data_IF_876230484635
#
_entry.id   IF_876230484635
#
_cell.length_a   1.000
_cell.length_b   1.000
_cell.length_c   1.000
_cell.angle_alpha   90.00
_cell.angle_beta   90.00
_cell.angle_gamma   90.00
#
_symmetry.space_group_name_H-M   'P 1'
#
loop_
_entity.id
_entity.type
_entity.pdbx_description
1 polymer ?
2 water ?
#
# COMPACT_ATOMS: atom_id res chain seq x y z
N UNK A 2 12.19 -4.78 10.62
CA UNK A 2 11.02 -5.29 9.89
C UNK A 2 9.78 -4.95 10.67
N UNK A 3 9.93 -4.30 11.81
CA UNK A 3 8.81 -3.52 12.30
C UNK A 3 8.28 -2.59 11.19
N UNK A 4 9.18 -1.87 10.50
CA UNK A 4 8.75 -0.87 9.49
C UNK A 4 8.02 -1.56 8.33
N UNK A 5 8.57 -2.70 7.95
CA UNK A 5 8.06 -3.50 6.88
C UNK A 5 6.65 -3.99 7.20
N UNK A 6 6.44 -4.54 8.40
CA UNK A 6 5.09 -4.98 8.83
C UNK A 6 4.04 -3.86 8.84
N UNK A 7 4.40 -2.66 9.28
CA UNK A 7 3.43 -1.60 9.35
C UNK A 7 3.05 -1.14 7.93
N UNK A 8 4.05 -0.86 7.10
CA UNK A 8 3.78 -0.17 5.84
C UNK A 8 3.08 -1.06 4.81
N UNK A 9 3.38 -2.35 4.85
CA UNK A 9 2.72 -3.31 3.96
C UNK A 9 1.47 -3.93 4.56
N UNK A 10 1.08 -3.50 5.76
CA UNK A 10 -0.16 -3.99 6.33
C UNK A 10 -1.36 -3.77 5.40
N UNK A 11 -2.23 -4.81 5.22
CA UNK A 11 -3.43 -4.56 4.38
C UNK A 11 -4.28 -3.35 4.80
N UNK A 12 -4.28 -2.99 6.08
CA UNK A 12 -5.11 -1.85 6.49
C UNK A 12 -4.33 -0.53 6.42
N UNK A 13 -3.03 -0.62 6.15
CA UNK A 13 -2.24 0.57 5.95
C UNK A 13 -2.37 1.09 4.52
N UNK A 14 -2.91 2.28 4.38
CA UNK A 14 -2.99 2.97 3.10
C UNK A 14 -2.13 4.25 3.16
N UNK A 15 -1.34 4.45 2.12
CA UNK A 15 -0.48 5.63 2.07
C UNK A 15 -1.28 6.88 1.79
N UNK A 16 -2.25 7.18 2.64
CA UNK A 16 -3.07 8.35 2.48
C UNK A 16 -2.70 9.42 3.49
N UNK A 17 -2.87 10.70 3.14
CA UNK A 17 -2.96 11.70 4.17
C UNK A 17 -4.39 11.71 4.79
N UNK A 18 -4.67 12.65 5.67
CA UNK A 18 -5.94 12.62 6.42
C UNK A 18 -7.16 12.92 5.55
N UNK A 19 -7.04 13.96 4.72
CA UNK A 19 -8.05 14.28 3.67
C UNK A 19 -8.37 13.09 2.74
N UNK A 20 -7.35 12.42 2.19
CA UNK A 20 -7.57 11.31 1.26
C UNK A 20 -8.19 10.10 2.00
N UNK A 21 -7.78 9.86 3.23
CA UNK A 21 -8.40 8.80 4.04
C UNK A 21 -9.89 9.04 4.22
N UNK A 22 -10.26 10.28 4.55
CA UNK A 22 -11.66 10.69 4.56
C UNK A 22 -12.34 10.39 3.26
N UNK A 23 -11.72 10.85 2.16
CA UNK A 23 -12.26 10.60 0.81
C UNK A 23 -12.50 9.12 0.53
N UNK A 24 -11.52 8.30 0.82
CA UNK A 24 -11.72 6.84 0.66
C UNK A 24 -12.84 6.29 1.57
N UNK A 25 -12.97 6.82 2.80
CA UNK A 25 -13.99 6.30 3.72
C UNK A 25 -15.39 6.69 3.34
N UNK A 26 -15.54 7.69 2.49
CA UNK A 26 -16.88 8.12 2.03
C UNK A 26 -17.71 7.00 1.43
N UNK A 27 -17.11 6.13 0.62
CA UNK A 27 -17.86 5.01 0.04
C UNK A 27 -17.83 3.75 0.95
N UNK A 28 -17.24 3.84 2.14
CA UNK A 28 -17.29 2.74 3.08
C UNK A 28 -18.38 2.98 4.10
N UNK A 29 -18.43 2.12 5.11
CA UNK A 29 -19.54 2.14 6.09
C UNK A 29 -19.08 2.69 7.45
N UNK A 30 -20.02 3.02 8.32
CA UNK A 30 -19.73 3.50 9.67
C UNK A 30 -18.79 2.55 10.41
N UNK A 31 -17.71 3.08 10.97
CA UNK A 31 -16.82 2.25 11.72
C UNK A 31 -15.66 1.71 10.91
N UNK A 32 -15.74 1.77 9.58
CA UNK A 32 -14.56 1.47 8.77
C UNK A 32 -13.47 2.46 9.04
N UNK A 33 -12.25 2.08 8.69
CA UNK A 33 -11.08 2.83 9.07
C UNK A 33 -9.90 2.37 8.20
N UNK A 34 -8.86 3.19 8.21
CA UNK A 34 -7.55 2.85 7.67
C UNK A 34 -6.48 3.32 8.67
N UNK A 35 -5.36 2.65 8.63
CA UNK A 35 -4.10 3.20 9.12
C UNK A 35 -3.54 3.94 7.90
N UNK A 36 -3.06 5.17 8.09
CA UNK A 36 -2.60 6.00 6.99
C UNK A 36 -1.38 6.81 7.47
N UNK A 37 -0.84 7.66 6.60
CA UNK A 37 0.33 8.45 6.98
C UNK A 37 -0.05 9.86 7.44
N UNK A 38 0.94 10.51 8.04
CA UNK A 38 0.78 11.78 8.71
C UNK A 38 2.08 12.53 8.55
N UNK A 39 2.05 13.71 7.90
CA UNK A 39 3.26 14.53 7.72
C UNK A 39 3.54 15.59 8.76
N UNK A 40 3.38 15.32 10.04
CA UNK A 40 3.76 16.33 11.07
C UNK A 40 5.21 16.52 11.85
N UNK A 41 5.77 15.60 12.65
CA UNK A 41 5.08 14.54 13.33
C UNK A 41 4.55 15.16 14.59
N UNK A 42 4.97 14.63 15.72
CA UNK A 42 6.10 13.71 15.80
C UNK A 42 5.87 12.28 15.40
N UNK A 43 4.68 12.00 14.85
CA UNK A 43 4.26 10.67 14.50
C UNK A 43 3.86 10.65 13.04
N UNK A 44 4.31 9.59 12.33
CA UNK A 44 4.10 9.45 10.90
C UNK A 44 2.91 8.49 10.61
N UNK A 45 2.35 7.88 11.66
CA UNK A 45 1.22 6.98 11.47
C UNK A 45 -0.02 7.63 12.07
N UNK A 46 -1.22 7.32 11.52
CA UNK A 46 -2.44 7.69 12.19
C UNK A 46 -3.55 6.72 11.84
N UNK A 47 -4.59 6.68 12.67
CA UNK A 47 -5.86 6.01 12.31
C UNK A 47 -6.94 7.04 11.98
N UNK A 48 -7.68 6.77 10.91
CA UNK A 48 -8.81 7.56 10.54
C UNK A 48 -9.98 6.61 10.40
N UNK A 49 -11.12 6.94 10.98
CA UNK A 49 -12.30 6.11 10.85
C UNK A 49 -13.55 6.91 10.74
N UNK A 50 -14.58 6.27 10.21
CA UNK A 50 -15.82 6.95 9.87
C UNK A 50 -16.82 6.88 11.00
N UNK A 51 -17.16 8.01 11.59
CA UNK A 51 -18.25 8.07 12.57
C UNK A 51 -19.66 8.12 12.02
N UNK A 52 -19.81 8.71 10.84
CA UNK A 52 -21.12 8.87 10.23
C UNK A 52 -20.93 9.46 8.86
N UNK A 53 -22.04 9.75 8.19
CA UNK A 53 -21.95 10.36 6.89
C UNK A 53 -21.28 11.72 7.03
N UNK A 54 -20.08 11.81 6.48
CA UNK A 54 -19.34 13.07 6.43
C UNK A 54 -18.69 13.44 7.76
N UNK A 55 -18.54 12.48 8.66
CA UNK A 55 -17.92 12.72 9.95
C UNK A 55 -16.86 11.67 10.29
N UNK A 56 -15.65 12.14 10.61
CA UNK A 56 -14.49 11.31 10.74
C UNK A 56 -13.74 11.61 12.01
N UNK A 57 -13.02 10.61 12.52
CA UNK A 57 -12.17 10.79 13.67
C UNK A 57 -10.76 10.48 13.24
N UNK A 58 -9.80 11.22 13.78
CA UNK A 58 -8.41 11.00 13.48
C UNK A 58 -7.61 10.85 14.74
N UNK A 59 -6.77 9.81 14.80
CA UNK A 59 -5.88 9.61 15.96
C UNK A 59 -4.43 9.26 15.58
N UNK A 60 -3.51 9.85 16.30
CA UNK A 60 -2.08 9.66 16.09
C UNK A 60 -1.67 8.31 16.65
N UNK A 61 -0.81 7.62 15.94
CA UNK A 61 -0.18 6.41 16.49
C UNK A 61 1.28 6.72 16.76
N UNK A 62 1.64 6.69 18.05
CA UNK A 62 2.96 7.01 18.53
C UNK A 62 3.84 5.77 18.47
N UNK A 63 5.09 5.97 18.08
CA UNK A 63 6.01 4.89 17.88
C UNK A 63 7.19 5.12 18.78
N UNK A 64 7.37 4.20 19.72
CA UNK A 64 8.44 4.26 20.73
C UNK A 64 9.24 2.96 20.77
N UNK A 65 10.45 3.02 21.36
CA UNK A 65 11.31 1.86 21.48
C UNK A 65 11.16 1.17 22.85
N UNK A 66 11.54 -0.10 22.93
CA UNK A 66 11.67 -0.82 24.20
C UNK A 66 13.14 -0.82 24.61
N UNK A 67 13.52 -1.68 25.55
CA UNK A 67 14.94 -1.87 25.89
C UNK A 67 15.19 -3.26 26.49
N UNK A 68 14.61 -4.29 25.86
CA UNK A 68 14.37 -5.55 26.53
C UNK A 68 15.13 -6.81 26.09
N UNK A 69 14.87 -7.30 24.85
CA UNK A 69 15.36 -8.63 24.46
C UNK A 69 16.83 -8.64 24.08
N UNK A 73 11.25 -4.86 19.56
CA UNK A 73 11.81 -3.73 18.82
C UNK A 73 11.10 -2.41 19.11
N UNK A 74 9.94 -2.22 18.50
CA UNK A 74 9.14 -1.00 18.72
C UNK A 74 7.75 -1.27 19.29
N UNK A 75 7.12 -0.21 19.77
CA UNK A 75 5.83 -0.31 20.46
C UNK A 75 4.94 0.84 19.99
N UNK A 76 3.68 0.53 19.68
CA UNK A 76 2.70 1.50 19.21
C UNK A 76 1.86 1.96 20.38
N UNK A 77 1.56 3.26 20.40
CA UNK A 77 0.81 3.86 21.50
C UNK A 77 -0.33 4.72 20.93
N UNK A 78 -1.56 4.33 21.26
CA UNK A 78 -2.73 5.00 20.73
C UNK A 78 -3.60 5.39 21.89
N UNK A 79 -3.82 6.69 22.02
CA UNK A 79 -4.48 7.26 23.18
C UNK A 79 -4.05 6.54 24.46
N UNK A 80 -2.79 6.13 24.50
CA UNK A 80 -2.22 5.62 25.76
C UNK A 80 -2.53 4.18 26.13
N UNK A 81 -3.00 3.38 25.17
CA UNK A 81 -2.90 1.91 25.26
C UNK A 81 -1.66 1.53 24.44
N UNK A 82 -0.84 0.64 25.00
CA UNK A 82 0.34 0.19 24.30
C UNK A 82 -0.04 -1.01 23.42
N UNK A 83 0.62 -1.17 22.28
CA UNK A 83 0.39 -2.29 21.38
C UNK A 83 1.72 -2.68 20.76
N UNK A 84 1.89 -3.94 20.33
CA UNK A 84 3.12 -4.34 19.62
C UNK A 84 3.01 -3.90 18.22
N UNK A 85 1.87 -4.27 17.65
CA UNK A 85 1.79 -4.35 16.22
C UNK A 85 0.52 -3.68 15.83
N UNK A 86 0.36 -3.52 14.55
CA UNK A 86 -0.85 -3.01 14.04
C UNK A 86 -1.97 -4.01 14.38
N UNK A 87 -1.63 -5.29 14.39
CA UNK A 87 -2.65 -6.32 14.43
C UNK A 87 -3.61 -6.16 15.60
N UNK A 88 -3.07 -5.88 16.80
CA UNK A 88 -3.88 -5.73 17.98
C UNK A 88 -4.73 -4.49 17.85
N UNK A 89 -4.19 -3.48 17.18
CA UNK A 89 -4.95 -2.26 16.88
C UNK A 89 -6.14 -2.55 15.94
N UNK A 90 -5.87 -3.24 14.83
CA UNK A 90 -6.91 -3.59 13.89
C UNK A 90 -8.00 -4.38 14.59
N UNK A 91 -7.62 -5.32 15.44
CA UNK A 91 -8.59 -6.09 16.20
C UNK A 91 -9.60 -5.19 16.94
N UNK A 92 -9.12 -4.16 17.62
CA UNK A 92 -10.01 -3.32 18.43
C UNK A 92 -10.95 -2.41 17.63
N UNK A 93 -10.44 -1.82 16.58
CA UNK A 93 -11.25 -0.98 15.69
C UNK A 93 -12.23 -1.77 14.84
N UNK A 94 -12.09 -3.10 14.80
CA UNK A 94 -13.04 -3.95 14.12
C UNK A 94 -14.12 -4.33 15.10
N UNK A 95 -13.71 -4.61 16.33
CA UNK A 95 -14.64 -4.84 17.42
C UNK A 95 -15.45 -3.57 17.67
N UNK A 96 -14.80 -2.41 17.58
CA UNK A 96 -15.51 -1.13 17.63
C UNK A 96 -16.63 -1.15 16.60
N UNK A 97 -16.28 -1.24 15.31
CA UNK A 97 -17.23 -1.31 14.22
C UNK A 97 -18.30 -2.34 14.42
N UNK A 98 -17.91 -3.49 15.00
CA UNK A 98 -18.80 -4.58 15.34
C UNK A 98 -19.94 -4.18 16.26
N UNK A 99 -19.67 -3.42 17.32
CA UNK A 99 -20.71 -3.27 18.37
C UNK A 99 -21.89 -2.34 17.96
N UNK A 100 -21.84 -1.90 16.70
CA UNK A 100 -22.89 -1.15 16.01
C UNK A 100 -24.04 -2.07 15.56
N UNK B 2 6.78 -11.26 -12.33
CA UNK B 2 5.90 -10.34 -11.63
C UNK B 2 5.61 -10.83 -10.20
N UNK B 3 6.66 -10.96 -9.41
CA UNK B 3 6.52 -11.43 -8.03
C UNK B 3 5.38 -10.71 -7.32
N UNK B 4 4.43 -11.48 -6.80
CA UNK B 4 3.29 -10.92 -6.10
C UNK B 4 3.73 -10.09 -4.90
N UNK B 5 4.92 -10.37 -4.40
CA UNK B 5 5.46 -9.64 -3.25
C UNK B 5 5.96 -8.26 -3.66
N UNK B 6 6.50 -8.15 -4.87
CA UNK B 6 7.00 -6.88 -5.37
C UNK B 6 5.90 -6.08 -6.05
N UNK B 7 4.78 -6.75 -6.35
CA UNK B 7 3.69 -6.11 -7.00
C UNK B 7 2.74 -5.47 -5.99
N UNK B 8 2.31 -6.29 -5.03
CA UNK B 8 1.35 -5.88 -4.02
C UNK B 8 1.97 -4.81 -3.11
N UNK B 9 3.24 -4.94 -2.77
CA UNK B 9 3.86 -3.95 -1.87
C UNK B 9 4.31 -2.65 -2.60
N UNK B 10 4.11 -2.54 -3.90
CA UNK B 10 4.74 -1.44 -4.59
C UNK B 10 4.21 -0.09 -4.11
N UNK B 11 5.08 0.95 -3.95
CA UNK B 11 4.48 2.27 -3.66
C UNK B 11 3.27 2.69 -4.56
N UNK B 12 3.30 2.42 -5.87
CA UNK B 12 2.12 2.75 -6.69
C UNK B 12 0.90 1.82 -6.64
N UNK B 13 0.99 0.74 -5.88
CA UNK B 13 -0.13 -0.19 -5.90
C UNK B 13 -1.05 0.13 -4.73
N UNK B 14 -2.27 0.56 -5.02
CA UNK B 14 -3.29 0.76 -3.97
C UNK B 14 -4.37 -0.35 -4.02
N UNK B 15 -4.73 -0.92 -2.89
CA UNK B 15 -5.69 -2.04 -3.00
C UNK B 15 -7.13 -1.60 -3.11
N UNK B 16 -7.41 -0.86 -4.18
CA UNK B 16 -8.65 -0.16 -4.51
C UNK B 16 -9.35 -0.90 -5.63
N UNK B 17 -10.68 -0.80 -5.73
CA UNK B 17 -11.35 -1.13 -6.99
C UNK B 17 -11.39 0.12 -7.89
N UNK B 18 -12.00 0.00 -9.06
CA UNK B 18 -11.92 1.02 -10.09
C UNK B 18 -12.58 2.28 -9.64
N UNK B 19 -13.76 2.16 -9.03
CA UNK B 19 -14.47 3.30 -8.48
C UNK B 19 -13.62 4.07 -7.47
N UNK B 20 -13.03 3.36 -6.52
CA UNK B 20 -12.28 4.01 -5.45
C UNK B 20 -10.98 4.62 -6.02
N UNK B 21 -10.43 4.03 -7.08
CA UNK B 21 -9.24 4.64 -7.70
C UNK B 21 -9.60 5.96 -8.37
N UNK B 22 -10.75 6.02 -9.03
CA UNK B 22 -11.28 7.31 -9.51
C UNK B 22 -11.39 8.32 -8.37
N UNK B 23 -12.05 7.92 -7.30
CA UNK B 23 -12.25 8.83 -6.17
C UNK B 23 -10.92 9.41 -5.64
N UNK B 24 -9.90 8.56 -5.48
CA UNK B 24 -8.62 8.99 -5.01
C UNK B 24 -8.00 9.90 -6.04
N UNK B 25 -8.24 9.66 -7.33
CA UNK B 25 -7.61 10.51 -8.32
C UNK B 25 -8.23 11.89 -8.44
N UNK B 26 -9.44 12.04 -7.91
CA UNK B 26 -10.13 13.35 -7.95
C UNK B 26 -9.30 14.48 -7.35
N UNK B 27 -8.58 14.20 -6.26
CA UNK B 27 -7.77 15.24 -5.63
C UNK B 27 -6.35 15.28 -6.20
N UNK B 28 -6.04 14.42 -7.17
CA UNK B 28 -4.75 14.45 -7.85
C UNK B 28 -4.86 15.29 -9.15
N UNK B 29 -3.79 15.32 -9.93
CA UNK B 29 -3.74 16.04 -11.20
C UNK B 29 -3.76 15.15 -12.45
N UNK B 30 -3.89 15.79 -13.62
CA UNK B 30 -3.87 15.14 -14.92
C UNK B 30 -2.65 14.24 -15.09
N UNK B 31 -2.91 13.02 -15.53
CA UNK B 31 -1.84 12.06 -15.72
C UNK B 31 -1.42 11.26 -14.51
N UNK B 32 -1.90 11.64 -13.31
CA UNK B 32 -1.72 10.81 -12.14
C UNK B 32 -2.44 9.50 -12.33
N UNK B 33 -1.98 8.49 -11.61
CA UNK B 33 -2.44 7.14 -11.84
C UNK B 33 -2.15 6.31 -10.60
N UNK B 34 -2.76 5.12 -10.57
CA UNK B 34 -2.46 4.11 -9.58
C UNK B 34 -2.48 2.76 -10.29
N UNK B 35 -1.73 1.81 -9.73
CA UNK B 35 -1.98 0.39 -9.98
C UNK B 35 -2.96 -0.01 -8.89
N UNK B 36 -4.00 -0.78 -9.24
CA UNK B 36 -5.02 -1.13 -8.29
C UNK B 36 -5.50 -2.52 -8.59
N UNK B 37 -6.50 -2.98 -7.87
CA UNK B 37 -7.00 -4.31 -7.98
C UNK B 37 -8.30 -4.42 -8.75
N UNK B 38 -8.46 -5.59 -9.33
CA UNK B 38 -9.57 -5.83 -10.16
C UNK B 38 -10.12 -7.16 -9.80
N UNK B 39 -11.43 -7.25 -9.54
CA UNK B 39 -11.99 -8.54 -9.33
C UNK B 39 -12.88 -9.05 -10.48
N UNK B 40 -12.62 -8.58 -11.68
CA UNK B 40 -13.30 -9.11 -12.86
C UNK B 40 -12.33 -9.75 -13.84
N UNK B 41 -12.85 -10.66 -14.66
CA UNK B 41 -12.07 -11.35 -15.69
C UNK B 41 -10.86 -12.05 -15.09
N UNK B 42 -9.80 -12.20 -15.89
CA UNK B 42 -8.69 -13.10 -15.55
C UNK B 42 -7.50 -12.38 -14.94
N UNK B 43 -7.56 -11.06 -14.92
CA UNK B 43 -6.48 -10.24 -14.39
C UNK B 43 -6.91 -9.53 -13.13
N UNK B 44 -6.10 -9.63 -12.09
CA UNK B 44 -6.36 -9.01 -10.82
C UNK B 44 -5.70 -7.65 -10.65
N UNK B 45 -5.01 -7.19 -11.67
CA UNK B 45 -4.30 -5.91 -11.60
C UNK B 45 -4.88 -4.98 -12.64
N UNK B 46 -4.92 -3.68 -12.37
CA UNK B 46 -5.27 -2.72 -13.43
C UNK B 46 -4.57 -1.39 -13.17
N UNK B 47 -4.41 -0.58 -14.22
CA UNK B 47 -4.03 0.81 -14.09
C UNK B 47 -5.25 1.76 -14.28
N UNK B 48 -5.33 2.76 -13.41
CA UNK B 48 -6.32 3.77 -13.54
C UNK B 48 -5.59 5.11 -13.49
N UNK B 49 -5.86 5.98 -14.46
CA UNK B 49 -5.22 7.27 -14.50
C UNK B 49 -6.17 8.36 -14.95
N UNK B 50 -5.82 9.58 -14.58
CA UNK B 50 -6.71 10.68 -14.72
C UNK B 50 -6.42 11.34 -16.05
N UNK B 51 -7.44 11.32 -16.90
CA UNK B 51 -7.38 11.80 -18.26
C UNK B 51 -7.73 13.28 -18.33
N UNK B 52 -8.68 13.69 -17.50
CA UNK B 52 -9.05 15.10 -17.33
C UNK B 52 -9.89 15.16 -16.06
N UNK B 53 -10.32 16.36 -15.67
CA UNK B 53 -11.31 16.51 -14.60
C UNK B 53 -12.50 15.55 -14.82
N UNK B 54 -12.75 14.68 -13.84
CA UNK B 54 -13.90 13.76 -13.88
C UNK B 54 -13.83 12.77 -15.06
N UNK B 55 -12.64 12.55 -15.61
CA UNK B 55 -12.48 11.59 -16.71
C UNK B 55 -11.27 10.70 -16.46
N UNK B 56 -11.46 9.40 -16.63
CA UNK B 56 -10.50 8.41 -16.20
C UNK B 56 -10.37 7.32 -17.23
N UNK B 57 -9.19 6.69 -17.30
CA UNK B 57 -8.98 5.54 -18.18
C UNK B 57 -8.63 4.37 -17.29
N UNK B 58 -9.04 3.19 -17.69
CA UNK B 58 -8.77 1.98 -16.96
C UNK B 58 -8.23 0.95 -17.89
N UNK B 59 -7.10 0.34 -17.53
CA UNK B 59 -6.55 -0.73 -18.35
C UNK B 59 -6.15 -1.94 -17.47
N UNK B 60 -6.43 -3.11 -18.02
CA UNK B 60 -6.04 -4.37 -17.39
C UNK B 60 -4.54 -4.63 -17.52
N UNK B 61 -3.94 -5.19 -16.49
CA UNK B 61 -2.59 -5.70 -16.59
C UNK B 61 -2.66 -7.21 -16.51
N UNK B 62 -2.19 -7.86 -17.58
CA UNK B 62 -2.14 -9.30 -17.65
C UNK B 62 -0.78 -9.80 -17.12
N UNK B 63 -0.80 -10.92 -16.39
CA UNK B 63 0.43 -11.62 -15.97
C UNK B 63 0.43 -12.86 -16.77
N UNK B 64 1.53 -13.05 -17.49
CA UNK B 64 1.80 -14.25 -18.27
C UNK B 64 3.11 -14.85 -17.75
N UNK B 65 3.28 -16.16 -17.94
CA UNK B 65 4.52 -16.86 -17.59
C UNK B 65 5.58 -16.58 -18.64
N UNK B 66 5.34 -17.09 -19.85
CA UNK B 66 6.27 -17.02 -21.00
C UNK B 66 7.54 -17.82 -20.82
N UNK B 67 7.61 -18.63 -19.76
CA UNK B 67 8.68 -19.66 -19.65
C UNK B 67 8.19 -20.90 -18.90
N UNK B 72 13.61 -18.20 -14.66
CA UNK B 72 12.48 -17.82 -15.48
C UNK B 72 11.96 -16.45 -15.06
N UNK B 73 10.74 -16.38 -14.54
CA UNK B 73 10.09 -15.11 -14.18
C UNK B 73 8.73 -14.95 -14.84
N UNK B 74 8.10 -13.79 -14.62
CA UNK B 74 6.77 -13.51 -15.16
C UNK B 74 6.69 -12.14 -15.77
N UNK B 75 5.89 -12.01 -16.81
CA UNK B 75 5.81 -10.80 -17.60
C UNK B 75 4.47 -10.10 -17.41
N UNK B 76 4.51 -8.78 -17.43
CA UNK B 76 3.33 -7.95 -17.31
C UNK B 76 2.97 -7.44 -18.70
N UNK B 77 1.71 -7.60 -19.11
CA UNK B 77 1.26 -7.14 -20.44
C UNK B 77 0.16 -6.06 -20.38
N UNK B 78 0.42 -4.92 -21.01
CA UNK B 78 -0.57 -3.86 -21.07
C UNK B 78 -0.81 -3.41 -22.50
N UNK B 79 -2.03 -3.67 -22.98
CA UNK B 79 -2.47 -3.33 -24.34
C UNK B 79 -1.50 -3.83 -25.40
N UNK B 80 -1.20 -5.13 -25.38
CA UNK B 80 -0.19 -5.68 -26.28
C UNK B 80 1.17 -5.00 -26.11
N UNK B 81 1.67 -4.94 -24.88
CA UNK B 81 3.00 -4.38 -24.59
C UNK B 81 3.56 -5.00 -23.28
N UNK B 82 4.81 -5.46 -23.32
CA UNK B 82 5.31 -6.36 -22.29
C UNK B 82 6.31 -5.67 -21.39
N UNK B 83 6.28 -6.00 -20.11
CA UNK B 83 7.12 -5.39 -19.07
C UNK B 83 7.54 -6.51 -18.13
N UNK B 84 8.71 -6.42 -17.49
CA UNK B 84 9.06 -7.43 -16.48
C UNK B 84 8.53 -7.08 -15.11
N UNK B 85 8.31 -5.78 -14.87
CA UNK B 85 8.24 -5.15 -13.57
C UNK B 85 7.17 -4.09 -13.55
N UNK B 86 6.65 -3.81 -12.36
CA UNK B 86 5.78 -2.72 -12.23
C UNK B 86 6.62 -1.48 -12.52
N UNK B 87 7.86 -1.46 -12.02
CA UNK B 87 8.78 -0.36 -12.23
C UNK B 87 8.83 0.18 -13.67
N UNK B 88 8.99 -0.66 -14.69
CA UNK B 88 8.98 -0.17 -16.08
C UNK B 88 7.64 0.48 -16.48
N UNK B 89 6.54 -0.02 -15.92
CA UNK B 89 5.22 0.56 -16.17
C UNK B 89 5.14 1.97 -15.53
N UNK B 90 5.57 2.07 -14.27
CA UNK B 90 5.51 3.32 -13.56
C UNK B 90 6.33 4.31 -14.35
N UNK B 91 7.49 3.88 -14.83
CA UNK B 91 8.32 4.77 -15.61
C UNK B 91 7.51 5.34 -16.78
N UNK B 92 6.75 4.50 -17.49
CA UNK B 92 6.08 4.95 -18.69
C UNK B 92 4.91 5.87 -18.44
N UNK B 93 4.13 5.56 -17.42
CA UNK B 93 3.01 6.39 -17.06
C UNK B 93 3.40 7.70 -16.36
N UNK B 94 4.68 7.83 -15.96
CA UNK B 94 5.14 9.08 -15.40
C UNK B 94 5.62 9.94 -16.53
N UNK B 95 6.36 9.33 -17.46
CA UNK B 95 6.75 10.00 -18.70
C UNK B 95 5.52 10.49 -19.45
N UNK B 96 4.48 9.67 -19.53
CA UNK B 96 3.18 10.11 -20.04
C UNK B 96 2.77 11.46 -19.39
N UNK B 97 2.55 11.44 -18.07
CA UNK B 97 2.17 12.60 -17.29
C UNK B 97 3.09 13.79 -17.53
N UNK B 98 4.39 13.55 -17.49
CA UNK B 98 5.37 14.62 -17.69
C UNK B 98 5.30 15.16 -19.13
N UNK B 99 4.82 14.32 -20.04
CA UNK B 99 4.70 14.71 -21.44
C UNK B 99 3.48 15.60 -21.66
N UNK B 100 2.45 15.42 -20.83
CA UNK B 100 1.23 16.20 -20.93
C UNK B 100 1.41 17.59 -20.32
N UNK B 101 2.65 18.08 -20.35
CA UNK B 101 2.95 19.40 -19.80
C UNK B 101 4.24 19.96 -20.39
N UNK B 102 4.11 20.60 -21.55
CA UNK B 102 2.83 20.76 -22.21
C UNK B 102 1.89 19.59 -21.91
N UNK C 8 4.20 16.14 -1.53
CA UNK C 8 2.99 16.22 -0.63
C UNK C 8 1.65 16.36 -1.37
N UNK C 9 0.92 15.26 -1.60
CA UNK C 9 1.32 13.92 -1.26
C UNK C 9 1.78 13.21 -2.52
N UNK C 10 2.53 12.15 -2.35
CA UNK C 10 3.00 11.41 -3.49
C UNK C 10 3.31 9.95 -3.07
N UNK C 11 2.99 8.96 -3.92
CA UNK C 11 3.26 7.52 -3.58
C UNK C 11 4.67 7.26 -3.12
N UNK C 12 5.62 7.96 -3.71
CA UNK C 12 7.01 7.79 -3.27
C UNK C 12 7.45 8.68 -2.16
N UNK C 13 6.59 9.61 -1.77
CA UNK C 13 6.85 10.41 -0.59
C UNK C 13 6.36 9.73 0.69
N UNK C 14 7.25 9.67 1.67
CA UNK C 14 6.92 9.13 2.98
C UNK C 14 7.35 10.14 4.01
N UNK C 15 6.52 10.38 5.04
CA UNK C 15 6.93 11.40 6.00
C UNK C 15 7.93 10.85 7.00
N UNK C 16 9.08 10.41 6.52
CA UNK C 16 10.11 9.79 7.33
C UNK C 16 11.23 10.80 7.60
N UNK C 17 11.97 10.63 8.70
CA UNK C 17 13.25 11.22 8.81
C UNK C 17 14.30 10.30 8.09
N UNK C 18 15.58 10.66 8.12
CA UNK C 18 16.61 9.88 7.45
C UNK C 18 16.68 8.44 7.90
N UNK C 19 16.48 8.23 9.17
CA UNK C 19 16.71 6.94 9.79
C UNK C 19 15.62 5.95 9.43
N UNK C 20 14.38 6.40 9.59
CA UNK C 20 13.22 5.58 9.28
C UNK C 20 13.24 5.21 7.82
N UNK C 21 13.64 6.15 6.98
CA UNK C 21 13.74 5.88 5.56
C UNK C 21 14.73 4.75 5.33
N UNK C 22 15.83 4.73 6.07
CA UNK C 22 16.81 3.62 5.93
C UNK C 22 16.14 2.31 6.30
N UNK C 23 15.42 2.35 7.44
CA UNK C 23 14.74 1.18 7.99
C UNK C 23 13.70 0.65 7.04
N UNK C 24 12.97 1.56 6.42
CA UNK C 24 12.04 1.17 5.40
C UNK C 24 12.73 0.55 4.20
N UNK C 25 13.99 0.92 3.93
CA UNK C 25 14.63 0.47 2.68
C UNK C 25 15.33 -0.86 2.92
N UNK C 26 15.53 -1.19 4.21
CA UNK C 26 16.19 -2.42 4.63
C UNK C 26 15.62 -3.67 3.99
N UNK C 27 14.30 -3.77 3.93
CA UNK C 27 13.71 -4.99 3.37
C UNK C 27 13.54 -4.85 1.85
N UNK C 28 13.90 -3.70 1.28
CA UNK C 28 13.75 -3.49 -0.18
C UNK C 28 15.02 -3.88 -0.97
N UNK C 29 14.96 -3.73 -2.29
CA UNK C 29 16.08 -4.05 -3.18
C UNK C 29 17.06 -2.88 -3.40
N UNK C 30 18.28 -3.19 -3.82
CA UNK C 30 19.19 -2.11 -4.12
C UNK C 30 18.60 -1.17 -5.22
N UNK C 31 18.73 0.14 -5.01
CA UNK C 31 18.22 1.15 -5.91
C UNK C 31 16.85 1.68 -5.51
N UNK C 32 16.14 1.02 -4.59
CA UNK C 32 14.86 1.53 -4.08
C UNK C 32 15.16 2.79 -3.31
N UNK C 33 14.16 3.66 -3.22
CA UNK C 33 14.28 5.01 -2.71
C UNK C 33 12.97 5.54 -2.16
N UNK C 34 13.07 6.59 -1.36
CA UNK C 34 11.92 7.35 -0.99
C UNK C 34 12.25 8.82 -1.04
N UNK C 35 11.21 9.60 -1.32
CA UNK C 35 11.23 11.01 -1.08
C UNK C 35 10.75 11.16 0.35
N UNK C 36 11.49 11.92 1.16
CA UNK C 36 11.10 12.07 2.56
C UNK C 36 11.35 13.45 3.08
N UNK C 37 10.97 13.67 4.34
CA UNK C 37 11.17 15.01 4.94
C UNK C 37 12.62 15.26 5.42
N UNK C 38 13.19 16.34 4.88
CA UNK C 38 14.55 16.76 5.14
C UNK C 38 14.69 17.31 6.58
N UNK C 39 15.87 17.11 7.18
CA UNK C 39 16.25 17.73 8.48
C UNK C 39 15.83 19.18 8.64
N UNK C 40 15.68 19.89 7.53
CA UNK C 40 15.11 21.25 7.59
C UNK C 40 13.60 21.31 7.30
N UNK C 43 8.23 21.17 5.20
CA UNK C 43 8.73 22.04 4.15
C UNK C 43 9.69 21.31 3.22
N UNK C 44 10.96 21.18 3.62
CA UNK C 44 12.04 20.69 2.74
C UNK C 44 12.01 19.19 2.55
N UNK C 45 12.34 18.74 1.34
CA UNK C 45 12.39 17.29 1.02
C UNK C 45 13.77 16.79 0.69
N UNK C 46 13.94 15.48 0.80
CA UNK C 46 15.19 14.82 0.47
C UNK C 46 14.92 13.48 -0.17
N UNK C 47 15.96 12.87 -0.73
CA UNK C 47 15.88 11.53 -1.28
C UNK C 47 16.78 10.58 -0.50
N UNK C 48 16.23 9.42 -0.14
CA UNK C 48 17.03 8.37 0.42
C UNK C 48 16.94 7.15 -0.48
N UNK C 49 18.09 6.61 -0.87
CA UNK C 49 18.03 5.39 -1.66
C UNK C 49 19.09 4.40 -1.22
N UNK C 50 18.83 3.13 -1.56
CA UNK C 50 19.62 2.01 -1.05
C UNK C 50 20.68 1.62 -2.06
N UNK C 51 21.92 1.72 -1.62
CA UNK C 51 23.08 1.37 -2.43
C UNK C 51 23.39 -0.12 -2.24
N UNK C 52 23.36 -0.59 -1.01
CA UNK C 52 23.71 -1.99 -0.73
C UNK C 52 23.12 -2.43 0.61
N UNK C 53 23.38 -3.68 0.99
CA UNK C 53 23.01 -4.14 2.31
C UNK C 53 23.49 -3.14 3.36
N UNK C 54 22.57 -2.44 4.01
CA UNK C 54 22.94 -1.46 5.02
C UNK C 54 23.88 -0.39 4.40
N UNK C 55 23.62 0.02 3.19
CA UNK C 55 24.34 1.14 2.61
C UNK C 55 23.28 2.08 1.97
N UNK C 56 23.16 3.30 2.49
CA UNK C 56 22.15 4.27 2.03
C UNK C 56 22.73 5.63 1.63
N UNK C 57 22.10 6.29 0.68
CA UNK C 57 22.56 7.65 0.29
C UNK C 57 21.42 8.60 0.58
N UNK C 58 21.79 9.81 0.92
CA UNK C 58 20.81 10.81 1.27
C UNK C 58 21.17 12.04 0.48
N UNK C 59 20.21 12.53 -0.31
CA UNK C 59 20.42 13.75 -1.10
C UNK C 59 19.34 14.79 -0.80
N UNK C 60 19.77 16.05 -0.72
CA UNK C 60 18.84 17.19 -0.53
C UNK C 60 18.13 17.55 -1.84
N UNK C 61 16.83 17.88 -1.76
CA UNK C 61 16.12 18.49 -2.89
C UNK C 61 15.88 19.94 -2.51
N UNK C 62 16.30 20.86 -3.36
CA UNK C 62 16.12 22.28 -3.07
C UNK C 62 15.23 22.96 -4.10
N UNK C 63 14.48 23.97 -3.65
CA UNK C 63 13.71 24.81 -4.54
C UNK C 63 14.46 26.08 -4.85
N UNK C 64 14.25 26.61 -6.05
CA UNK C 64 14.91 27.84 -6.47
C UNK C 64 14.38 28.33 -7.82
N UNK C 65 14.00 29.60 -7.87
CA UNK C 65 13.47 30.19 -9.10
C UNK C 65 14.26 29.93 -10.37
N UNK C 66 13.54 29.57 -11.44
CA UNK C 66 14.18 29.28 -12.72
C UNK C 66 14.68 30.47 -13.54
N UNK C 67 15.99 30.64 -13.60
CA UNK C 67 16.59 31.73 -14.34
C UNK C 67 15.86 31.97 -15.66
N UNK C 68 15.23 33.13 -15.79
CA UNK C 68 14.50 33.46 -17.00
C UNK C 68 14.02 34.91 -16.99
N UNK C 69 13.15 35.25 -17.94
CA UNK C 69 12.61 36.62 -18.04
C UNK C 69 13.05 37.48 -16.87
N UNK C 73 7.49 30.33 -12.25
CA UNK C 73 7.59 28.90 -12.01
C UNK C 73 8.53 28.58 -10.86
N UNK C 74 8.72 27.30 -10.58
CA UNK C 74 9.68 26.81 -9.57
C UNK C 74 10.46 25.67 -10.16
N UNK C 75 11.69 25.48 -9.68
CA UNK C 75 12.54 24.38 -10.19
C UNK C 75 13.30 23.62 -9.07
N UNK C 76 13.24 22.29 -9.12
CA UNK C 76 13.91 21.45 -8.14
C UNK C 76 15.33 21.10 -8.58
N UNK C 77 16.29 21.25 -7.68
CA UNK C 77 17.68 20.95 -7.99
C UNK C 77 18.19 19.78 -7.15
N UNK C 78 19.04 18.95 -7.75
CA UNK C 78 19.60 17.80 -7.06
C UNK C 78 21.11 17.72 -7.26
N UNK C 79 21.85 18.61 -6.59
CA UNK C 79 23.29 18.64 -6.69
C UNK C 79 23.74 19.00 -8.11
N UNK C 80 23.38 20.20 -8.54
CA UNK C 80 23.74 20.66 -9.87
C UNK C 80 22.84 20.11 -10.96
N UNK C 81 21.75 19.46 -10.53
CA UNK C 81 20.80 18.87 -11.47
C UNK C 81 19.47 19.61 -11.42
N UNK C 82 19.02 20.09 -12.58
CA UNK C 82 17.75 20.82 -12.67
C UNK C 82 16.60 19.95 -13.18
N UNK C 83 15.52 19.88 -12.41
CA UNK C 83 14.33 19.16 -12.85
C UNK C 83 13.14 20.07 -12.82
N UNK C 84 12.21 19.83 -13.73
CA UNK C 84 11.11 20.77 -13.88
C UNK C 84 9.87 20.36 -13.13
N UNK C 85 9.85 19.09 -12.74
CA UNK C 85 8.78 18.50 -11.96
C UNK C 85 9.38 17.46 -10.99
N UNK C 86 8.65 17.19 -9.92
CA UNK C 86 9.09 16.14 -9.03
C UNK C 86 8.99 14.74 -9.69
N UNK C 87 8.03 14.54 -10.59
CA UNK C 87 7.95 13.33 -11.38
C UNK C 87 9.23 13.05 -12.18
N UNK C 88 9.92 14.08 -12.68
CA UNK C 88 11.19 13.85 -13.40
C UNK C 88 12.23 13.21 -12.51
N UNK C 89 12.24 13.54 -11.24
CA UNK C 89 13.19 12.97 -10.31
C UNK C 89 12.89 11.49 -10.05
N UNK C 90 11.61 11.18 -9.86
CA UNK C 90 11.15 9.86 -9.65
C UNK C 90 11.56 8.97 -10.83
N UNK C 91 11.20 9.37 -12.05
CA UNK C 91 11.63 8.72 -13.29
C UNK C 91 13.14 8.34 -13.26
N UNK C 92 14.01 9.33 -13.02
CA UNK C 92 15.45 9.05 -12.97
C UNK C 92 15.84 8.02 -11.92
N UNK C 93 15.27 8.12 -10.72
CA UNK C 93 15.74 7.25 -9.68
C UNK C 93 15.20 5.88 -9.95
N UNK C 94 14.04 5.82 -10.58
CA UNK C 94 13.51 4.55 -11.03
C UNK C 94 14.35 3.93 -12.14
N UNK C 95 14.81 4.75 -13.09
CA UNK C 95 15.69 4.18 -14.11
C UNK C 95 16.99 3.74 -13.54
N UNK C 96 17.45 4.44 -12.53
CA UNK C 96 18.70 4.09 -11.89
C UNK C 96 18.51 2.72 -11.30
N UNK C 97 17.37 2.50 -10.61
CA UNK C 97 17.09 1.26 -9.90
C UNK C 97 17.01 0.11 -10.93
N UNK C 98 16.25 0.29 -12.00
CA UNK C 98 16.12 -0.73 -13.03
C UNK C 98 17.46 -1.05 -13.67
N UNK C 99 18.09 -0.05 -14.25
CA UNK C 99 19.39 -0.23 -14.90
C UNK C 99 20.37 -0.96 -14.00
N UNK C 100 20.25 -0.71 -12.69
CA UNK C 100 21.13 -1.35 -11.72
C UNK C 100 20.82 -2.83 -11.58
N UNK C 101 19.56 -3.15 -11.31
CA UNK C 101 19.13 -4.53 -11.15
C UNK C 101 19.32 -5.32 -12.45
N UNK C 102 19.77 -4.64 -13.49
CA UNK C 102 20.01 -5.27 -14.78
C UNK C 102 21.49 -5.46 -15.08
N UNK C 103 22.34 -5.05 -14.14
CA UNK C 103 23.78 -5.17 -14.29
C UNK C 103 24.33 -6.34 -13.48
N UNK D 7 -19.88 -7.65 0.17
CA UNK D 7 -18.52 -7.52 0.83
C UNK D 7 -17.33 -7.84 -0.15
N UNK D 8 -17.63 -7.58 -1.43
CA UNK D 8 -16.68 -7.47 -2.54
C UNK D 8 -15.44 -6.59 -2.21
N UNK D 9 -15.60 -5.49 -1.45
CA UNK D 9 -14.51 -4.55 -1.13
C UNK D 9 -14.07 -4.53 0.35
N UNK D 10 -12.84 -4.95 0.60
CA UNK D 10 -12.31 -5.05 1.93
C UNK D 10 -10.77 -5.22 1.87
N UNK D 11 -10.04 -4.53 2.74
CA UNK D 11 -8.57 -4.63 2.83
C UNK D 11 -8.00 -6.04 2.89
N UNK D 12 -8.68 -6.95 3.55
CA UNK D 12 -8.17 -8.33 3.57
C UNK D 12 -8.69 -9.16 2.42
N UNK D 13 -9.49 -8.53 1.57
CA UNK D 13 -9.98 -9.20 0.38
C UNK D 13 -9.06 -8.94 -0.81
N UNK D 14 -8.63 -10.03 -1.42
CA UNK D 14 -7.83 -9.99 -2.65
C UNK D 14 -8.45 -10.91 -3.71
N UNK D 15 -8.52 -10.43 -4.98
CA UNK D 15 -9.11 -11.19 -6.05
C UNK D 15 -8.20 -12.29 -6.61
N UNK D 16 -7.61 -13.07 -5.71
CA UNK D 16 -6.75 -14.22 -5.98
C UNK D 16 -7.54 -15.50 -6.05
N UNK D 17 -6.89 -16.54 -6.58
CA UNK D 17 -7.37 -17.89 -6.45
C UNK D 17 -6.54 -18.54 -5.33
N UNK D 18 -6.72 -19.84 -5.15
CA UNK D 18 -5.98 -20.59 -4.14
C UNK D 18 -4.47 -20.45 -4.23
N UNK D 19 -3.95 -20.64 -5.44
CA UNK D 19 -2.50 -20.67 -5.67
C UNK D 19 -1.82 -19.30 -5.46
N UNK D 20 -2.40 -18.26 -6.06
CA UNK D 20 -1.90 -16.89 -5.93
C UNK D 20 -1.94 -16.43 -4.47
N UNK D 21 -3.06 -16.71 -3.81
CA UNK D 21 -3.16 -16.55 -2.37
C UNK D 21 -1.99 -17.16 -1.57
N UNK D 22 -1.59 -18.41 -1.89
CA UNK D 22 -0.39 -19.01 -1.29
C UNK D 22 0.87 -18.23 -1.65
N UNK D 23 0.97 -17.84 -2.91
CA UNK D 23 2.13 -17.13 -3.37
C UNK D 23 2.27 -15.82 -2.66
N UNK D 24 1.16 -15.09 -2.60
CA UNK D 24 1.07 -13.89 -1.83
C UNK D 24 1.48 -14.11 -0.39
N UNK D 25 1.15 -15.28 0.18
CA UNK D 25 1.42 -15.49 1.61
C UNK D 25 2.86 -15.97 1.90
N UNK D 26 3.58 -16.35 0.85
CA UNK D 26 4.98 -16.78 1.00
C UNK D 26 5.92 -15.74 1.56
N UNK D 27 5.69 -14.48 1.24
CA UNK D 27 6.58 -13.47 1.78
C UNK D 27 6.03 -12.96 3.11
N UNK D 28 4.89 -13.50 3.54
CA UNK D 28 4.26 -13.07 4.77
C UNK D 28 4.68 -13.93 5.96
N UNK D 29 4.30 -13.53 7.16
CA UNK D 29 4.63 -14.30 8.34
C UNK D 29 3.53 -15.34 8.65
N UNK D 30 3.83 -16.31 9.52
CA UNK D 30 2.85 -17.32 9.99
C UNK D 30 1.59 -16.63 10.45
N UNK D 31 0.42 -17.17 10.09
CA UNK D 31 -0.83 -16.62 10.63
C UNK D 31 -1.48 -15.59 9.76
N UNK D 32 -0.69 -15.03 8.82
CA UNK D 32 -1.24 -14.14 7.83
C UNK D 32 -2.25 -14.84 6.94
N UNK D 33 -3.18 -14.09 6.35
CA UNK D 33 -4.31 -14.65 5.65
C UNK D 33 -4.89 -13.67 4.64
N UNK D 34 -5.69 -14.22 3.74
CA UNK D 34 -6.54 -13.44 2.85
C UNK D 34 -7.90 -14.08 2.69
N UNK D 35 -8.90 -13.22 2.45
CA UNK D 35 -10.19 -13.59 1.89
C UNK D 35 -10.02 -13.55 0.39
N UNK D 36 -10.55 -14.56 -0.29
CA UNK D 36 -10.45 -14.64 -1.75
C UNK D 36 -11.67 -15.33 -2.34
N UNK D 37 -11.73 -15.36 -3.67
CA UNK D 37 -12.85 -15.99 -4.37
C UNK D 37 -12.66 -17.50 -4.45
N UNK D 38 -13.77 -18.22 -4.60
CA UNK D 38 -13.73 -19.67 -4.68
C UNK D 38 -14.85 -19.86 -5.69
N UNK D 39 -15.18 -21.11 -5.99
CA UNK D 39 -16.23 -21.42 -6.94
C UNK D 39 -15.95 -22.92 -7.14
N UNK D 44 -18.58 -16.97 -4.75
CA UNK D 44 -18.23 -17.62 -3.49
C UNK D 44 -16.87 -17.16 -3.03
N UNK D 45 -16.66 -17.18 -1.71
CA UNK D 45 -15.38 -16.75 -1.13
C UNK D 45 -14.68 -17.85 -0.32
N UNK D 46 -13.39 -17.66 -0.07
CA UNK D 46 -12.61 -18.58 0.79
C UNK D 46 -11.57 -17.86 1.65
N UNK D 47 -11.02 -18.53 2.65
CA UNK D 47 -9.93 -17.98 3.42
C UNK D 47 -8.71 -18.84 3.20
N UNK D 48 -7.58 -18.19 2.95
CA UNK D 48 -6.32 -18.88 2.84
C UNK D 48 -5.41 -18.27 3.89
N UNK D 49 -4.79 -19.14 4.70
CA UNK D 49 -3.89 -18.63 5.73
C UNK D 49 -2.67 -19.49 5.90
N UNK D 50 -1.61 -18.83 6.31
CA UNK D 50 -0.30 -19.46 6.45
C UNK D 50 -0.12 -20.10 7.83
N UNK D 51 0.09 -21.41 7.85
CA UNK D 51 0.36 -22.11 9.11
C UNK D 51 1.83 -21.98 9.46
N UNK D 52 2.68 -22.17 8.45
CA UNK D 52 4.11 -22.20 8.64
C UNK D 52 4.75 -22.23 7.25
N UNK D 53 6.07 -22.39 7.21
CA UNK D 53 6.86 -22.34 6.01
C UNK D 53 6.29 -23.26 4.95
N UNK D 54 5.77 -22.68 3.85
CA UNK D 54 5.17 -23.44 2.75
C UNK D 54 4.11 -24.40 3.32
N UNK D 55 3.28 -23.90 4.21
CA UNK D 55 2.15 -24.65 4.76
C UNK D 55 0.93 -23.77 4.89
N UNK D 56 -0.06 -24.03 4.05
CA UNK D 56 -1.25 -23.19 3.93
C UNK D 56 -2.52 -23.94 4.27
N UNK D 57 -3.55 -23.21 4.69
CA UNK D 57 -4.87 -23.82 4.91
C UNK D 57 -5.89 -23.05 4.11
N UNK D 58 -6.83 -23.79 3.55
CA UNK D 58 -7.88 -23.21 2.73
C UNK D 58 -9.21 -23.60 3.34
N UNK D 59 -10.02 -22.61 3.65
CA UNK D 59 -11.34 -22.86 4.21
C UNK D 59 -12.43 -22.14 3.39
N UNK D 60 -13.54 -22.83 3.18
CA UNK D 60 -14.69 -22.28 2.47
C UNK D 60 -15.49 -21.34 3.37
N UNK D 61 -16.04 -20.28 2.80
CA UNK D 61 -17.03 -19.47 3.50
C UNK D 61 -18.32 -19.60 2.76
N UNK D 62 -19.36 -20.06 3.44
CA UNK D 62 -20.60 -20.22 2.76
C UNK D 62 -21.59 -19.17 3.22
N UNK D 63 -22.02 -18.35 2.27
CA UNK D 63 -23.20 -17.52 2.45
C UNK D 63 -24.38 -18.44 2.23
N UNK D 64 -25.05 -18.78 3.32
CA UNK D 64 -26.22 -19.66 3.31
C UNK D 64 -27.14 -19.29 4.48
N UNK D 65 -28.40 -19.00 4.19
CA UNK D 65 -29.26 -18.28 5.13
C UNK D 65 -30.59 -18.96 5.42
N UNK D 73 -31.37 -10.80 9.25
CA UNK D 73 -30.01 -11.32 9.21
C UNK D 73 -29.68 -11.94 7.88
N UNK D 74 -28.45 -11.70 7.43
CA UNK D 74 -27.76 -12.37 6.32
C UNK D 74 -26.50 -12.98 6.95
N UNK D 75 -26.29 -14.29 6.72
CA UNK D 75 -25.30 -15.09 7.49
C UNK D 75 -24.24 -15.91 6.68
N UNK D 76 -23.00 -15.96 7.19
CA UNK D 76 -21.87 -16.66 6.58
C UNK D 76 -21.40 -17.79 7.49
N UNK D 77 -21.04 -18.92 6.89
CA UNK D 77 -20.67 -20.11 7.65
C UNK D 77 -19.28 -20.56 7.31
N UNK D 78 -18.49 -20.80 8.34
CA UNK D 78 -17.09 -21.20 8.20
C UNK D 78 -16.71 -22.32 9.17
N UNK D 79 -16.76 -23.57 8.69
CA UNK D 79 -16.40 -24.77 9.48
C UNK D 79 -17.40 -24.97 10.60
N UNK D 80 -18.68 -25.02 10.25
CA UNK D 80 -19.76 -25.06 11.24
C UNK D 80 -20.04 -23.78 12.01
N UNK D 81 -19.06 -22.89 12.15
CA UNK D 81 -19.20 -21.66 12.93
C UNK D 81 -20.04 -20.59 12.22
N UNK D 82 -21.01 -20.03 12.94
CA UNK D 82 -21.95 -19.04 12.39
C UNK D 82 -21.55 -17.59 12.70
N UNK D 83 -21.75 -16.67 11.73
CA UNK D 83 -21.16 -15.31 11.78
C UNK D 83 -22.04 -14.22 11.16
N UNK D 84 -22.31 -13.15 11.91
CA UNK D 84 -23.22 -12.05 11.46
C UNK D 84 -22.67 -11.17 10.35
N UNK D 85 -21.39 -10.83 10.44
CA UNK D 85 -20.75 -9.98 9.46
C UNK D 85 -19.37 -10.50 9.08
N UNK D 86 -18.90 -10.14 7.90
CA UNK D 86 -17.59 -10.58 7.47
C UNK D 86 -16.49 -10.12 8.46
N UNK D 87 -16.71 -8.97 9.06
CA UNK D 87 -15.78 -8.41 10.02
C UNK D 87 -15.51 -9.32 11.22
N UNK D 88 -16.49 -10.11 11.63
CA UNK D 88 -16.25 -11.06 12.70
C UNK D 88 -15.24 -12.15 12.36
N UNK D 89 -15.25 -12.59 11.10
CA UNK D 89 -14.29 -13.56 10.65
C UNK D 89 -12.89 -12.96 10.65
N UNK D 90 -12.79 -11.71 10.17
CA UNK D 90 -11.52 -11.04 10.10
C UNK D 90 -10.89 -10.99 11.50
N UNK D 91 -11.62 -10.48 12.47
CA UNK D 91 -11.23 -10.41 13.89
C UNK D 91 -10.66 -11.72 14.39
N UNK D 92 -11.37 -12.81 14.15
CA UNK D 92 -10.91 -14.13 14.55
C UNK D 92 -9.63 -14.60 13.91
N UNK D 93 -9.53 -14.43 12.59
CA UNK D 93 -8.29 -14.76 11.93
C UNK D 93 -7.18 -13.78 12.21
N UNK D 94 -7.52 -12.57 12.62
CA UNK D 94 -6.48 -11.69 13.14
C UNK D 94 -5.96 -12.17 14.49
N UNK D 95 -6.85 -12.61 15.37
CA UNK D 95 -6.40 -13.06 16.71
C UNK D 95 -5.63 -14.37 16.58
N UNK D 96 -5.99 -15.14 15.57
CA UNK D 96 -5.34 -16.40 15.34
C UNK D 96 -3.93 -16.14 14.85
N UNK D 97 -3.79 -15.10 14.00
CA UNK D 97 -2.51 -14.66 13.54
C UNK D 97 -1.54 -14.20 14.64
N UNK D 98 -1.98 -13.25 15.48
CA UNK D 98 -1.27 -12.89 16.71
C UNK D 98 -0.80 -14.16 17.48
N UNK D 99 -1.68 -15.14 17.61
CA UNK D 99 -1.40 -16.38 18.26
C UNK D 99 -0.30 -17.21 17.57
N UNK D 100 -0.41 -17.34 16.23
CA UNK D 100 0.51 -18.18 15.45
C UNK D 100 1.93 -17.63 15.40
N UNK D 101 1.93 -16.33 15.24
CA UNK D 101 3.15 -15.55 15.21
C UNK D 101 3.91 -15.59 16.54
N UNK D 102 3.17 -15.71 17.64
CA UNK D 102 3.73 -15.63 19.00
C UNK D 102 4.27 -17.01 19.42
N UNK D 103 3.62 -18.05 18.90
CA UNK D 103 3.91 -19.44 19.21
C UNK D 103 5.35 -19.89 18.88
#
# INVERSE_FOLDING_TARGET
>A
GSHMHRVINHPYYFPFNGKQAEDYLRSKERGDFVIRQSSRGDDHLAITWKLDKDLFQHVDIQEMEKENPLAXGKVLVVEGQRYHDLDQIIVEYLQNKIRLLNE
>B
GSHMHRVINHPYYFPFNGKQAEDYLRSKERGDFVIRQSSRGDDHLAITWKLDKDLFQHVDIQEMEKENPLAMGKVLVVEGQRYHDLDQIIVEYLQNKIRLLNE
>C
GSHXHRVINHPYYFPFNGKQAEDYLRSKERGDFVIRQSSRGDDHLAITWKLDKDLFQHVDIQEMEKENPLAXGKVLVVEGQRYHDLDQIIVEYLQNKIRLLNE
>D
GSHXHRVINHPYYFPFNGKQAEDYLRSKERGDFVIRQSSRGDDHLAITWKLDKDLFQHVDIQEMEKENPLAXGKVLVVEGQRYHDLDQIIVEYLQNKIRLLNE
#
